data_IF_030294814552
#
_entry.id   IF_030294814552
#
_cell.length_a   1.000
_cell.length_b   1.000
_cell.length_c   1.000
_cell.angle_alpha   90.00
_cell.angle_beta   90.00
_cell.angle_gamma   90.00
#
_symmetry.space_group_name_H-M   'P 1'
#
loop_
_entity.id
_entity.type
_entity.pdbx_description
1 polymer ?
#
# COMPACT_ATOMS: atom_id res chain seq x y z
N UNK A 1 34.52 12.95 -4.24
CA UNK A 1 35.19 11.18 -4.09
C UNK A 1 34.44 10.98 -2.39
N UNK A 2 35.24 12.38 -1.57
CA UNK A 2 34.24 11.90 0.25
C UNK A 2 33.14 11.64 0.07
N UNK A 3 32.11 12.54 -0.11
CA UNK A 3 30.93 12.25 0.36
C UNK A 3 30.13 10.74 -0.27
N UNK A 4 30.46 10.16 -1.31
CA UNK A 4 30.12 8.54 -2.10
C UNK A 4 30.92 7.34 -0.91
N UNK A 5 31.64 7.96 -0.25
CA UNK A 5 31.88 6.49 0.43
C UNK A 5 31.48 7.05 1.89
N UNK A 6 31.14 7.78 2.80
CA UNK A 6 30.66 8.71 3.33
C UNK A 6 29.23 7.76 3.46
N UNK A 7 28.49 7.90 2.17
CA UNK A 7 26.59 7.37 1.90
C UNK A 7 26.93 5.77 2.36
N UNK A 8 28.25 5.12 1.53
CA UNK A 8 28.37 3.77 1.91
C UNK A 8 28.27 3.39 3.41
N UNK A 9 29.50 3.91 4.22
CA UNK A 9 29.97 3.89 5.67
C UNK A 9 28.11 3.78 6.35
N UNK A 10 26.88 5.16 6.62
CA UNK A 10 26.02 5.14 6.50
C UNK A 10 25.32 4.28 6.33
N UNK A 11 25.32 3.41 4.95
CA UNK A 11 24.39 2.30 4.71
C UNK A 11 24.56 1.09 5.41
N UNK A 12 25.97 0.82 5.25
CA UNK A 12 26.72 -0.35 6.29
C UNK A 12 25.95 -0.01 7.63
N UNK A 13 26.16 1.33 8.30
CA UNK A 13 25.52 1.35 9.58
C UNK A 13 23.82 0.94 9.51
N UNK A 14 23.46 1.43 8.77
CA UNK A 14 22.02 1.20 8.76
C UNK A 14 22.31 -0.18 8.28
N UNK A 15 22.55 -1.41 7.86
CA UNK A 15 22.70 -2.71 7.11
C UNK A 15 22.70 -3.29 8.64
N UNK A 16 23.40 -3.05 9.82
CA UNK A 16 24.31 -3.56 10.62
C UNK A 16 23.17 -2.85 11.49
N UNK A 17 22.39 -2.07 11.92
CA UNK A 17 21.29 -1.93 12.90
C UNK A 17 20.27 -2.42 12.14
N UNK A 18 19.57 -2.59 11.19
CA UNK A 18 18.74 -3.68 10.61
C UNK A 18 18.95 -4.70 11.10
N UNK A 19 19.93 -5.72 10.50
CA UNK A 19 20.66 -7.19 11.16
C UNK A 19 20.56 -7.29 12.36
N UNK A 20 21.14 -6.25 13.28
CA UNK A 20 20.94 -6.59 14.52
C UNK A 20 19.65 -6.50 15.56
N UNK A 21 18.58 -5.93 14.96
CA UNK A 21 17.92 -5.68 15.73
C UNK A 21 16.64 -7.12 16.16
N UNK A 22 16.67 -7.72 17.11
CA UNK A 22 16.19 -9.11 17.78
C UNK A 22 14.22 -8.98 17.71
N UNK A 23 14.54 -7.35 18.38
CA UNK A 23 13.07 -7.23 18.71
C UNK A 23 11.97 -6.94 17.61
N UNK A 24 10.79 -7.43 17.36
CA UNK A 24 10.07 -6.61 16.64
C UNK A 24 10.01 -5.11 16.46
N UNK A 25 9.89 -4.58 18.33
CA UNK A 25 10.22 -3.42 18.44
C UNK A 25 11.54 -2.30 17.73
N UNK A 26 12.25 -3.00 17.90
CA UNK A 26 13.62 -2.42 17.44
C UNK A 26 13.94 -2.44 15.98
N UNK A 27 13.76 -3.34 15.10
CA UNK A 27 13.11 -3.41 13.87
C UNK A 27 12.04 -2.35 13.31
N UNK A 28 10.97 -2.05 14.03
CA UNK A 28 10.35 -0.89 14.21
C UNK A 28 10.92 0.37 14.08
N UNK A 29 11.62 0.50 14.83
CA UNK A 29 12.50 1.83 14.90
C UNK A 29 13.54 1.92 14.26
N UNK A 30 14.25 1.12 13.72
CA UNK A 30 14.33 0.91 12.61
C UNK A 30 14.44 1.31 10.96
N UNK A 31 13.48 0.56 10.83
CA UNK A 31 12.86 0.76 9.45
C UNK A 31 12.01 2.06 9.54
N UNK A 32 10.95 2.38 10.84
CA UNK A 32 10.10 4.01 10.79
C UNK A 32 11.73 5.07 10.67
N UNK A 33 12.73 5.26 11.42
CA UNK A 33 13.71 6.00 11.20
C UNK A 33 14.55 5.53 9.74
N UNK A 34 14.72 4.86 9.29
CA UNK A 34 16.13 4.69 7.96
C UNK A 34 15.06 4.78 6.84
N UNK A 35 13.92 3.55 6.06
CA UNK A 35 13.14 3.40 5.62
C UNK A 35 13.31 4.51 4.27
N UNK A 36 12.56 5.80 4.66
CA UNK A 36 12.45 6.80 3.80
C UNK A 36 13.33 7.53 3.32
N UNK A 37 14.57 7.93 4.13
CA UNK A 37 15.92 8.05 3.77
C UNK A 37 16.65 7.13 2.57
N UNK A 38 16.40 5.91 2.86
CA UNK A 38 17.27 5.42 2.15
C UNK A 38 16.37 5.19 1.33
N UNK A 39 14.79 5.15 1.13
CA UNK A 39 14.66 4.82 -0.81
C UNK A 39 14.79 6.33 -1.55
N UNK A 40 15.22 7.31 -0.75
CA UNK A 40 15.85 8.72 -1.50
C UNK A 40 17.06 8.23 -2.26
N UNK A 41 18.07 7.49 -1.45
CA UNK A 41 19.13 7.13 -2.42
C UNK A 41 18.72 6.27 -3.03
N UNK A 42 18.01 5.56 -3.46
CA UNK A 42 17.17 5.07 -4.80
C UNK A 42 17.80 5.78 -5.94
N UNK A 43 18.10 7.21 -6.42
CA UNK A 43 17.85 7.78 -7.26
C UNK A 43 19.70 9.06 -6.51
N UNK A 44 20.63 8.02 -6.00
CA UNK A 44 21.39 8.27 -5.95
C UNK A 44 22.46 8.16 -7.04
N UNK A 45 23.60 8.86 -7.58
CA UNK A 45 23.86 8.84 -9.18
C UNK A 45 24.93 7.33 -8.99
N UNK A 46 25.28 7.15 -7.58
CA UNK A 46 26.70 6.57 -7.49
C UNK A 46 26.25 4.97 -7.46
N UNK A 47 26.27 4.45 -8.38
CA UNK A 47 26.15 3.19 -8.53
C UNK A 47 26.45 1.88 -7.45
N UNK A 48 27.36 1.93 -6.50
CA UNK A 48 27.49 1.34 -5.46
C UNK A 48 26.73 1.39 -4.27
N UNK A 49 26.29 2.43 -4.52
CA UNK A 49 25.02 3.63 -3.23
C UNK A 49 23.71 2.68 -3.81
N UNK A 50 23.50 2.64 -5.06
CA UNK A 50 22.27 2.27 -5.86
C UNK A 50 22.08 0.34 -5.21
N UNK A 51 23.35 -0.06 -5.42
CA UNK A 51 23.65 -1.61 -5.17
C UNK A 51 23.20 -2.20 -3.79
N UNK A 52 23.67 -1.46 -3.35
CA UNK A 52 23.50 -1.43 -1.46
C UNK A 52 22.36 -1.13 -0.99
N UNK A 53 21.51 -0.29 -1.23
CA UNK A 53 20.33 0.09 -0.99
C UNK A 53 19.39 -0.99 -1.25
N UNK A 54 19.80 -1.75 -2.74
CA UNK A 54 19.07 -2.59 -2.93
C UNK A 54 18.73 -3.84 -2.35
N UNK A 55 20.13 -4.12 -1.75
CA UNK A 55 20.49 -5.73 -1.00
C UNK A 55 20.01 -4.98 0.20
N UNK A 56 20.08 -4.06 1.04
CA UNK A 56 19.72 -3.34 2.36
C UNK A 56 17.88 -3.59 2.04
N UNK A 57 17.29 -2.86 0.90
CA UNK A 57 15.52 -3.28 0.96
C UNK A 57 15.02 -4.83 0.66
N UNK A 58 15.90 -5.43 -0.22
CA UNK A 58 15.44 -7.23 0.01
C UNK A 58 15.80 -7.50 1.12
N UNK A 59 16.61 -7.54 2.27
CA UNK A 59 16.72 -7.70 3.82
C UNK A 59 15.32 -7.33 4.62
N UNK A 60 15.05 -5.78 4.45
CA UNK A 60 14.53 -5.19 4.70
C UNK A 60 13.22 -5.74 4.78
N UNK A 61 12.47 -6.09 3.41
CA UNK A 61 11.04 -6.61 2.75
C UNK A 61 11.49 -8.26 3.68
N UNK A 62 12.76 -9.18 3.46
CA UNK A 62 12.29 -10.60 3.85
C UNK A 62 11.77 -10.59 5.77
N UNK A 63 12.09 -9.41 6.26
CA UNK A 63 12.04 -9.11 7.89
C UNK A 63 11.07 -8.95 8.18
N UNK A 64 10.13 -7.62 7.20
CA UNK A 64 9.05 -7.24 7.22
C UNK A 64 8.02 -8.13 6.94
N UNK A 65 8.14 -9.09 5.77
CA UNK A 65 7.49 -10.47 5.79
C UNK A 65 7.22 -11.44 7.00
N UNK A 66 8.04 -11.18 7.21
CA UNK A 66 8.30 -12.72 8.74
C UNK A 66 7.45 -11.97 9.99
N UNK A 67 7.43 -10.53 9.93
CA UNK A 67 7.06 -10.16 11.13
C UNK A 67 5.49 -9.45 10.71
N UNK A 68 4.54 -9.70 11.31
CA UNK A 68 3.66 -8.80 10.83
C UNK A 68 3.10 -7.65 11.64
N UNK A 69 3.38 -7.95 12.90
CA UNK A 69 3.14 -6.72 13.91
C UNK A 69 4.13 -5.72 13.82
N UNK A 70 5.19 -5.69 12.91
CA UNK A 70 6.06 -4.31 12.71
C UNK A 70 5.26 -2.98 11.78
N UNK A 71 5.21 -2.58 12.46
CA UNK A 71 4.56 -0.97 11.31
C UNK A 71 5.43 -0.48 10.73
N UNK A 72 4.92 0.32 9.67
CA UNK A 72 5.90 1.20 8.51
C UNK A 72 5.30 2.63 8.96
N UNK A 73 6.43 3.53 8.46
CA UNK A 73 5.88 4.95 8.83
C UNK A 73 5.03 5.27 7.62
N UNK A 74 4.31 4.87 7.25
CA UNK A 74 2.77 5.37 6.26
C UNK A 74 2.65 7.00 6.17
N UNK A 75 2.91 7.39 7.05
CA UNK A 75 3.07 9.27 6.92
C UNK A 75 3.95 9.55 6.34
N UNK A 76 5.41 9.44 6.79
CA UNK A 76 6.37 9.63 5.98
C UNK A 76 6.30 9.24 4.79
N UNK A 77 6.18 8.00 4.27
CA UNK A 77 6.03 7.54 2.88
C UNK A 77 5.04 8.37 2.49
N UNK A 78 3.82 8.59 2.40
CA UNK A 78 3.07 9.55 1.74
C UNK A 78 3.28 10.57 2.05
N UNK A 79 4.18 11.49 2.43
CA UNK A 79 4.77 12.88 2.26
C UNK A 79 5.88 12.45 1.07
N UNK A 80 6.64 11.36 1.01
CA UNK A 80 7.91 11.04 0.26
C UNK A 80 7.29 11.29 -1.46
N UNK A 81 6.25 10.45 -1.20
CA UNK A 81 5.04 9.87 -2.20
C UNK A 81 4.56 10.65 -2.92
N UNK A 82 4.59 12.44 -2.53
CA UNK A 82 3.38 13.07 -2.85
C UNK A 82 4.34 14.52 -3.12
N UNK A 83 5.82 14.29 -3.11
CA UNK A 83 7.15 14.75 -3.71
C UNK A 83 6.90 15.06 -4.82
N UNK A 84 7.06 16.20 -5.66
CA UNK A 84 6.91 16.02 -7.34
C UNK A 84 8.43 16.10 -7.67
N UNK A 85 9.25 16.15 -6.47
CA UNK A 85 10.73 16.37 -7.00
C UNK A 85 11.20 14.90 -7.21
N UNK A 86 10.56 13.67 -6.62
CA UNK A 86 10.83 12.46 -6.43
C UNK A 86 11.05 11.63 -7.61
N UNK A 87 12.12 10.80 -7.81
CA UNK A 87 12.24 10.03 -8.76
C UNK A 87 10.84 9.18 -9.26
N UNK A 88 11.02 8.91 -10.41
CA UNK A 88 9.76 7.67 -10.78
C UNK A 88 10.40 6.16 -10.33
N UNK A 89 11.67 6.19 -10.32
CA UNK A 89 11.96 4.92 -9.36
C UNK A 89 11.93 5.19 -7.49
N UNK A 90 11.95 5.87 -6.88
CA UNK A 90 11.60 6.18 -5.45
C UNK A 90 10.47 6.50 -5.64
N UNK A 91 9.40 6.73 -6.04
CA UNK A 91 7.83 6.45 -5.77
C UNK A 91 7.63 4.96 -5.87
N UNK A 92 8.01 4.44 -7.16
CA UNK A 92 7.94 2.76 -7.49
C UNK A 92 8.22 1.96 -6.08
N UNK A 93 9.21 2.29 -5.28
CA UNK A 93 9.23 1.44 -4.43
C UNK A 93 8.36 2.04 -3.17
N UNK A 94 8.05 3.37 -3.20
CA UNK A 94 7.48 3.81 -2.04
C UNK A 94 6.20 3.54 -1.86
N UNK A 95 5.50 3.38 -2.64
CA UNK A 95 4.30 2.72 -2.93
C UNK A 95 4.29 1.37 -2.35
N UNK A 96 5.18 0.80 -2.68
CA UNK A 96 5.08 -1.05 -2.24
C UNK A 96 5.00 -0.83 -0.60
N UNK A 97 5.67 -0.19 -0.02
CA UNK A 97 5.73 0.41 1.41
C UNK A 97 4.69 1.32 1.59
N UNK A 98 4.10 1.48 1.37
CA UNK A 98 2.62 1.90 1.62
C UNK A 98 1.54 0.72 1.41
N UNK A 99 1.52 0.10 0.60
CA UNK A 99 0.80 -1.16 0.59
C UNK A 99 1.44 -1.93 1.62
N UNK A 100 2.19 -2.01 1.48
CA UNK A 100 2.75 -2.95 2.66
C UNK A 100 2.37 -2.73 4.71
N UNK A 101 2.63 -1.22 4.61
CA UNK A 101 2.27 -0.62 6.05
C UNK A 101 1.02 -0.22 6.48
N UNK A 102 0.51 0.34 5.13
CA UNK A 102 -1.15 0.56 5.48
C UNK A 102 -1.86 -0.64 6.12
N UNK A 103 -2.52 -1.53 5.73
CA UNK A 103 -3.02 -2.64 6.34
C UNK A 103 -3.13 -3.02 8.00
N UNK A 104 -1.53 -2.23 7.75
CA UNK A 104 -1.05 -2.88 9.68
C UNK A 104 -1.28 -1.90 10.73
N UNK A 105 -1.69 -0.40 10.24
CA UNK A 105 -2.34 0.13 10.91
C UNK A 105 -3.87 0.15 11.87
N UNK A 106 -3.68 1.09 12.49
CA UNK A 106 -4.88 1.02 13.37
C UNK A 106 -6.44 1.31 12.37
N UNK A 107 -7.84 1.30 12.53
CA UNK A 107 -8.60 1.13 11.81
C UNK A 107 -8.89 3.35 12.08
N UNK A 108 -8.91 3.63 13.23
CA UNK A 108 -8.54 5.15 13.14
C UNK A 108 -7.36 5.82 12.82
N UNK A 109 -5.88 5.10 12.31
CA UNK A 109 -4.89 5.83 12.11
C UNK A 109 -5.14 6.19 10.60
N UNK A 110 -5.99 4.48 10.22
CA UNK A 110 -5.99 4.34 8.24
C UNK A 110 -7.50 4.91 7.73
N UNK A 111 -8.25 5.38 8.78
CA UNK A 111 -9.03 6.49 8.04
C UNK A 111 -8.94 7.91 8.26
N UNK A 112 -8.03 8.83 9.28
CA UNK A 112 -7.10 9.42 9.31
C UNK A 112 -6.25 10.01 8.07
N UNK A 113 -5.68 8.72 7.39
CA UNK A 113 -4.66 9.16 6.18
C UNK A 113 -5.26 9.13 4.49
N UNK A 114 -6.74 8.76 4.96
CA UNK A 114 -7.71 8.25 3.74
C UNK A 114 -7.39 9.42 2.67
N UNK A 115 -8.06 10.99 3.27
CA UNK A 115 -8.08 11.93 2.71
C UNK A 115 -6.44 12.36 1.77
N UNK A 116 -5.39 11.79 2.68
CA UNK A 116 -4.33 12.20 2.42
C UNK A 116 -3.32 11.10 1.49
N UNK A 117 -3.80 10.61 0.63
CA UNK A 117 -3.53 8.93 0.17
C UNK A 117 -4.54 9.18 -1.31
N UNK A 118 -5.74 10.12 -0.70
CA UNK A 118 -6.69 10.62 -2.39
C UNK A 118 -6.49 11.53 -3.00
N UNK A 119 -5.64 12.46 -1.98
CA UNK A 119 -4.97 14.12 -2.67
C UNK A 119 -3.54 13.42 -3.50
N UNK A 120 -3.14 12.23 -2.88
CA UNK A 120 -2.04 11.59 -3.68
C UNK A 120 -2.10 10.54 -4.81
N UNK A 121 -3.17 10.64 -5.61
CA UNK A 121 -3.44 9.72 -6.37
C UNK A 121 -2.91 10.93 -7.61
N UNK A 122 -3.08 11.96 -7.38
CA UNK A 122 -2.87 13.08 -8.66
C UNK A 122 -1.59 12.99 -9.41
N UNK A 123 -2.03 13.02 -10.31
CA UNK A 123 -0.60 12.35 -11.40
C UNK A 123 0.38 11.47 -11.36
N UNK A 124 -0.31 10.27 -10.68
CA UNK A 124 0.65 9.20 -10.74
C UNK A 124 -0.18 7.59 -11.12
N UNK A 125 0.67 7.16 -11.65
CA UNK A 125 0.29 5.72 -12.87
C UNK A 125 -1.21 5.04 -12.20
N UNK A 126 -1.63 4.53 -13.45
CA UNK A 126 -3.10 3.79 -13.08
C UNK A 126 -2.97 3.03 -12.38
N UNK A 127 -2.37 2.12 -12.30
CA UNK A 127 -1.78 1.22 -11.26
C UNK A 127 -1.59 1.26 -10.13
N UNK A 128 -1.27 2.49 -9.55
CA UNK A 128 -0.84 2.90 -8.19
C UNK A 128 -1.85 3.61 -7.85
N UNK A 129 -2.95 4.28 -8.68
CA UNK A 129 -4.24 4.86 -8.29
C UNK A 129 -5.02 3.91 -8.01
N UNK A 130 -5.23 2.54 -8.57
CA UNK A 130 -6.29 1.46 -8.17
C UNK A 130 -5.71 0.67 -7.29
N UNK A 131 -4.14 0.56 -6.87
CA UNK A 131 -3.67 0.25 -5.66
C UNK A 131 -4.11 0.50 -4.36
N UNK A 132 -3.82 1.61 -4.25
CA UNK A 132 -4.58 2.91 -3.33
C UNK A 132 -5.90 3.11 -3.20
N UNK A 133 -6.55 3.20 -4.00
CA UNK A 133 -8.35 2.75 -3.83
C UNK A 133 -8.87 1.60 -3.62
N UNK A 134 -8.09 0.63 -3.68
CA UNK A 134 -8.24 -0.63 -3.17
C UNK A 134 -8.28 -0.64 -1.97
N UNK A 135 -7.41 -0.08 -1.55
CA UNK A 135 -6.41 0.07 0.15
C UNK A 135 -7.75 1.08 0.81
N UNK A 136 -8.48 1.77 0.00
CA UNK A 136 -9.21 2.91 0.91
C UNK A 136 -11.03 2.37 0.73
N UNK A 137 -11.58 1.51 -0.68
CA UNK A 137 -13.11 0.90 0.08
C UNK A 137 -13.03 0.39 0.68
N UNK A 138 -12.67 -0.60 1.79
CA UNK A 138 -13.28 -1.56 2.70
C UNK A 138 -13.15 -0.05 4.05
N UNK A 139 -12.79 0.86 4.07
CA UNK A 139 -12.31 1.62 5.04
C UNK A 139 -13.43 3.09 4.76
N UNK A 140 -14.07 2.74 3.56
CA UNK A 140 -14.94 3.98 3.54
C UNK A 140 -16.35 3.57 4.36
N UNK A 141 -16.58 2.36 4.58
CA UNK A 141 -17.70 1.83 5.64
C UNK A 141 -17.19 1.96 7.13
N UNK A 142 -16.15 2.46 7.47
CA UNK A 142 -15.73 2.62 8.64
C UNK A 142 -15.14 4.35 9.36
N UNK A 143 -15.26 5.11 8.17
CA UNK A 143 -15.15 6.37 8.45
C UNK A 143 -16.20 7.11 8.84
N UNK A 144 -15.70 7.92 10.05
CA UNK A 144 -16.81 8.37 10.92
C UNK A 144 -17.15 10.01 9.97
N UNK A 145 -17.82 9.56 9.32
CA UNK A 145 -18.01 11.00 8.48
C UNK A 145 -19.02 12.35 9.00
N UNK A 146 -17.92 13.43 9.55
CA UNK A 146 -19.12 14.63 10.43
C UNK A 146 -20.23 14.88 9.71
N UNK A 147 -21.04 15.23 10.62
CA UNK A 147 -22.19 15.85 9.90
C UNK A 147 -22.55 17.13 9.71
N UNK A 148 -21.48 17.89 9.67
CA UNK A 148 -21.44 19.24 8.79
C UNK A 148 -20.99 19.16 8.00
N UNK A 149 -21.56 19.89 6.94
CA UNK A 149 -21.83 19.66 5.46
C UNK A 149 -20.34 19.92 4.30
N UNK A 150 -19.63 21.45 5.33
CA UNK A 150 -18.44 21.94 4.54
C UNK A 150 -17.46 21.45 5.47
N UNK A 151 -17.39 20.35 6.87
CA UNK A 151 -16.06 19.54 6.96
C UNK A 151 -16.23 18.40 6.30
N UNK A 152 -18.00 18.10 5.79
CA UNK A 152 -17.72 16.48 4.63
C UNK A 152 -16.74 16.44 3.39
N UNK A 153 -17.13 18.24 2.88
CA UNK A 153 -16.57 18.33 1.84
C UNK A 153 -15.24 18.79 1.39
N UNK A 154 -14.45 19.26 2.62
CA UNK A 154 -13.37 19.48 2.72
C UNK A 154 -12.54 18.07 2.88
N UNK A 155 -12.69 16.77 3.61
CA UNK A 155 -12.61 16.00 4.05
C UNK A 155 -11.98 14.87 2.98
N UNK A 156 -12.44 15.18 2.27
CA UNK A 156 -11.65 13.86 1.29
C UNK A 156 -11.04 14.86 0.06
N UNK A 157 -11.38 16.20 0.01
CA UNK A 157 -10.23 17.38 -1.24
C UNK A 157 -10.86 16.61 -2.46
N UNK A 158 -12.08 15.72 -2.73
CA UNK A 158 -12.49 15.52 -3.94
C UNK A 158 -13.38 16.70 -4.92
N UNK A 159 -13.79 17.76 -4.29
CA UNK A 159 -14.47 18.82 -5.13
C UNK A 159 -13.00 19.48 -5.82
N UNK A 160 -11.92 19.44 -5.48
CA UNK A 160 -10.66 19.76 -6.44
C UNK A 160 -10.46 19.65 -7.20
N UNK A 161 -10.64 17.92 -7.64
CA UNK A 161 -10.42 17.13 -8.27
C UNK A 161 -11.28 16.19 -8.57
N UNK A 162 -11.80 17.02 -10.03
CA UNK A 162 -12.77 16.07 -10.63
C UNK A 162 -12.56 14.53 -11.33
N UNK A 163 -11.26 14.76 -11.82
CA UNK A 163 -10.79 13.20 -12.40
C UNK A 163 -10.87 12.55 -11.50
N UNK A 164 -10.33 12.81 -10.32
CA UNK A 164 -10.30 11.33 -8.97
C UNK A 164 -11.52 10.95 -8.11
N UNK A 165 -12.23 12.13 -8.60
CA UNK A 165 -14.10 11.80 -8.21
C UNK A 165 -14.37 10.62 -9.16
N UNK A 166 -14.54 11.26 -9.87
CA UNK A 166 -14.94 10.10 -11.34
C UNK A 166 -14.50 9.10 -11.58
N UNK A 167 -12.93 8.91 -11.26
CA UNK A 167 -11.91 7.37 -11.11
C UNK A 167 -12.44 6.65 -9.92
N UNK A 168 -12.67 7.23 -8.85
CA UNK A 168 -13.21 6.64 -7.79
C UNK A 168 -14.56 5.79 -7.81
N UNK A 169 -15.50 6.91 -8.31
CA UNK A 169 -16.98 6.19 -8.50
C UNK A 169 -17.08 5.29 -9.77
N UNK A 170 -16.12 5.28 -10.69
CA UNK A 170 -16.76 4.48 -11.29
C UNK A 170 -15.81 2.94 -10.56
N UNK A 171 -14.38 2.73 -10.28
CA UNK A 171 -14.36 1.81 -9.24
C UNK A 171 -15.39 1.34 -8.29
N UNK A 172 -15.71 2.16 -7.64
CA UNK A 172 -17.23 1.67 -6.89
C UNK A 172 -18.37 0.67 -7.54
N UNK A 173 -18.33 1.19 -8.51
CA UNK A 173 -19.31 0.89 -9.77
C UNK A 173 -19.08 -0.18 -10.00
N UNK A 174 -17.91 -0.06 -10.49
CA UNK A 174 -17.71 -1.78 -11.15
C UNK A 174 -17.02 -2.74 -9.77
N UNK A 175 -16.84 -2.41 -8.47
CA UNK A 175 -16.89 -3.21 -7.47
C UNK A 175 -18.10 -4.05 -7.04
N UNK A 176 -19.34 -3.21 -7.36
CA UNK A 176 -20.69 -3.37 -7.57
C UNK A 176 -21.31 -4.82 -8.48
N UNK A 177 -20.57 -4.53 -9.64
CA UNK A 177 -20.91 -5.50 -10.18
C UNK A 177 -20.21 -6.66 -10.18
N UNK A 178 -19.26 -6.96 -8.77
CA UNK A 178 -18.46 -8.26 -8.20
C UNK A 178 -19.34 -9.40 -7.98
N UNK A 179 -19.11 -9.96 -8.51
CA UNK A 179 -20.37 -11.19 -7.63
C UNK A 179 -20.22 -11.50 -6.18
N UNK A 180 -20.66 -11.89 -5.50
CA UNK A 180 -20.39 -12.20 -4.12
C UNK A 180 -19.12 -12.98 -3.73
N UNK A 181 -18.17 -13.46 -3.32
CA UNK A 181 -16.69 -13.84 -2.72
C UNK A 181 -15.61 -14.08 -4.31
N UNK A 182 -15.84 -12.32 -4.81
CA UNK A 182 -14.93 -12.60 -6.35
C UNK A 182 -13.30 -11.97 -5.38
N UNK A 183 -13.20 -11.59 -4.35
CA UNK A 183 -12.64 -10.88 -3.57
C UNK A 183 -12.01 -12.10 -2.55
N UNK A 184 -12.22 -13.46 -1.83
CA UNK A 184 -12.53 -14.06 -1.46
C UNK A 184 -10.81 -14.48 -1.51
N UNK A 185 -9.96 -15.03 -0.53
CA UNK A 185 -8.77 -15.48 -1.16
C UNK A 185 -8.84 -17.34 -1.41
N UNK A 186 -8.99 -17.53 -2.64
CA UNK A 186 -8.61 -18.63 -3.29
C UNK A 186 -7.58 -19.01 -2.23
N UNK A 187 -8.02 -20.24 -1.12
CA UNK A 187 -6.69 -20.72 -0.69
C UNK A 187 -6.52 -22.11 -1.44
N UNK A 188 -4.82 -21.08 -2.42
CA UNK A 188 -4.19 -22.14 -2.82
C UNK A 188 -3.40 -22.90 -1.81
N UNK A 189 -3.79 -24.16 -0.89
CA UNK A 189 -3.28 -25.25 -0.49
C UNK A 189 -3.90 -26.50 -1.16
N UNK A 190 -2.82 -27.76 -1.17
CA UNK A 190 -3.01 -28.47 -2.04
C UNK A 190 -3.82 -29.41 -3.35
N UNK A 191 -2.70 -29.38 -4.17
CA UNK A 191 -2.41 -30.97 -5.04
C UNK A 191 -3.52 -31.25 -6.29
N UNK A 192 -3.11 -30.76 -7.09
CA UNK A 192 -3.11 -32.01 -8.19
C UNK A 192 -3.99 -31.64 -8.60
N UNK A 193 -4.61 -30.94 -9.90
CA UNK A 193 -5.43 -30.76 -11.06
C UNK A 193 -5.13 -29.79 -12.00
N UNK A 194 -5.08 -29.61 -13.18
CA UNK A 194 -5.01 -28.32 -14.51
C UNK A 194 -5.92 -27.77 -14.58
N UNK A 195 -6.95 -27.16 -13.40
CA UNK A 195 -8.09 -26.38 -13.20
C UNK A 195 -8.10 -25.12 -12.79
N UNK A 196 -7.68 -24.16 -13.89
CA UNK A 196 -7.81 -22.52 -13.58
C UNK A 196 -8.98 -22.42 -13.34
N UNK A 197 -9.24 -22.57 -11.89
CA UNK A 197 -10.95 -21.98 -11.71
C UNK A 197 -10.63 -20.60 -11.53
N UNK A 198 -10.79 -19.51 -12.85
CA UNK A 198 -10.99 -18.21 -13.08
C UNK A 198 -12.71 -18.01 -12.70
N UNK A 199 -13.05 -17.18 -11.85
CA UNK A 199 -13.93 -16.70 -12.06
C UNK A 199 -14.10 -15.93 -13.64
N UNK A 200 -15.23 -16.41 -14.20
CA UNK A 200 -15.98 -15.68 -14.92
C UNK A 200 -16.33 -14.50 -15.39
N UNK A 201 -15.97 -13.79 -15.71
CA UNK A 201 -16.17 -11.93 -16.09
C UNK A 201 -17.40 -11.87 -16.33
N UNK A 202 -17.40 -10.89 -14.66
CA UNK A 202 -19.44 -10.63 -14.69
C UNK A 202 -19.78 -9.79 -15.47
N UNK A 203 -21.08 -10.24 -16.16
CA UNK A 203 -21.97 -9.29 -17.16
C UNK A 203 -21.64 -8.14 -16.65
N UNK A 204 -21.30 -7.29 -17.72
CA UNK A 204 -21.03 -5.67 -17.89
C UNK A 204 -20.27 -5.38 -17.80
N UNK A 205 -18.98 -5.60 -17.09
CA UNK A 205 -17.90 -6.05 -16.92
C UNK A 205 -16.99 -6.37 -18.29
N UNK A 206 -15.54 -5.83 -18.23
CA UNK A 206 -14.88 -6.20 -19.46
C UNK A 206 -13.65 -6.92 -18.31
N UNK A 207 -12.97 -7.63 -18.86
CA UNK A 207 -11.97 -8.84 -18.87
C UNK A 207 -10.83 -7.96 -17.82
N UNK A 208 -10.16 -6.50 -18.99
CA UNK A 208 -9.26 -5.86 -18.00
C UNK A 208 -9.87 -4.90 -16.54
N UNK A 209 -11.30 -4.90 -16.32
CA UNK A 209 -11.66 -3.98 -15.59
C UNK A 209 -12.03 -5.49 -14.26
N UNK A 210 -12.02 -6.19 -14.34
CA UNK A 210 -12.05 -7.69 -13.66
C UNK A 210 -10.68 -7.78 -13.21
N UNK A 211 -9.93 -7.58 -13.78
CA UNK A 211 -8.29 -8.55 -13.30
C UNK A 211 -8.18 -7.06 -12.70
N UNK A 212 -8.13 -5.84 -12.93
CA UNK A 212 -8.16 -4.87 -12.24
C UNK A 212 -8.51 -4.47 -11.11
N UNK A 213 -9.46 -5.41 -10.81
CA UNK A 213 -10.47 -5.21 -9.30
C UNK A 213 -10.19 -6.63 -8.65
N UNK A 214 -9.98 -7.54 -8.95
CA UNK A 214 -9.44 -8.67 -8.36
C UNK A 214 -7.92 -9.36 -8.08
N UNK A 215 -6.76 -8.85 -8.90
CA UNK A 215 -5.54 -9.45 -9.45
C UNK A 215 -5.06 -8.61 -7.97
N UNK A 216 -5.12 -7.50 -7.26
CA UNK A 216 -4.40 -6.52 -7.00
C UNK A 216 -4.68 -6.71 -5.14
N UNK A 217 -5.06 -7.00 -4.59
CA UNK A 217 -5.38 -7.38 -3.62
C UNK A 217 -6.99 -8.60 -3.25
N UNK A 218 -6.67 -9.85 -2.87
CA UNK A 218 -7.87 -10.12 -1.65
C UNK A 218 -8.17 -9.70 -0.74
N UNK A 219 -8.98 -8.62 -0.68
CA UNK A 219 -9.71 -7.88 0.17
C UNK A 219 -10.06 -9.19 1.34
N UNK A 220 -9.62 -9.39 2.58
CA UNK A 220 -9.66 -10.06 3.30
C UNK A 220 -11.06 -9.59 4.07
N UNK A 221 -12.08 -10.66 3.84
CA UNK A 221 -13.64 -10.22 4.07
C UNK A 221 -13.29 -10.14 5.95
N UNK A 222 -14.01 -8.93 6.69
CA UNK A 222 -14.07 -9.29 8.21
C UNK A 222 -14.86 -10.09 9.05
N UNK A 223 -13.87 -10.90 9.18
CA UNK A 223 -14.64 -12.72 9.67
C UNK A 223 -16.16 -11.80 10.52
N UNK A 224 -17.27 -12.31 9.56
CA UNK A 224 -18.47 -12.02 10.43
C UNK A 224 -19.91 -13.33 9.87
N UNK A 225 -18.93 -14.29 9.20
CA UNK A 225 -19.87 -15.54 8.55
C UNK A 225 -20.06 -16.54 10.00
N UNK A 226 -20.05 -16.75 11.28
CA UNK A 226 -19.85 -17.82 12.18
C UNK A 226 -21.24 -17.21 13.01
N UNK A 227 -22.09 -16.62 13.00
CA UNK A 227 -23.29 -15.87 13.90
C UNK A 227 -24.09 -16.39 13.46
N UNK A 228 -24.89 -16.93 12.33
CA UNK A 228 -26.15 -17.75 12.06
C UNK A 228 -25.89 -18.67 11.72
N UNK A 229 -25.70 -20.10 12.64
CA UNK A 229 -26.08 -20.78 12.52
C UNK A 229 -25.56 -21.59 13.81
N UNK A 230 -26.64 -21.19 14.84
CA UNK A 230 -27.16 -22.43 15.89
C UNK A 230 -28.46 -20.67 16.75
N UNK A 231 -29.50 -20.96 16.36
CA UNK A 231 -31.04 -20.75 17.21
C UNK A 231 -31.69 -21.29 16.09
#
# INVERSE_FOLDING_TARGET
MAGAVDELVLLERVFLRVGSAETDEQLQNVVSKFLPPVLLKLSSQQEGVRKKVMELLVHINKRIKTRPMVRLPVDALLVQYQDPSASSFVINFTIIYIKMGFPRLTVEEQTELVPIMLNALDSKPQSHQDSLLLLIIPLLGKLKIPTDPVKRASLFGLNEKPHISKYLLGLLLDMLLLPYGALSPQQSENQGSTNDVSMPVPPGMSEYTFKRVTNENPLRPGIRADKIRNA
#
